data_IF_166765672291
#
_entry.id   IF_166765672291
#
_cell.length_a   1.000
_cell.length_b   1.000
_cell.length_c   1.000
_cell.angle_alpha   90.00
_cell.angle_beta   90.00
_cell.angle_gamma   90.00
#
_symmetry.space_group_name_H-M   'P 1'
#
loop_
_entity.id
_entity.type
_entity.pdbx_description
1 polymer ?
#
# COMPACT_ATOMS: atom_id res chain seq x y z
N UNK A 1 -2.51 18.06 -22.77
CA UNK A 1 -1.34 17.43 -21.50
C UNK A 1 -0.42 16.57 -21.95
N UNK A 2 0.60 16.31 -21.84
CA UNK A 2 1.76 15.36 -21.87
C UNK A 2 1.53 14.51 -20.59
N UNK A 3 1.85 13.88 -20.84
CA UNK A 3 1.96 12.91 -19.24
C UNK A 3 3.25 12.03 -19.34
N UNK A 4 4.40 11.57 -18.65
CA UNK A 4 5.09 10.86 -18.86
C UNK A 4 5.03 9.66 -17.92
N UNK A 5 5.51 8.22 -18.24
CA UNK A 5 4.59 6.76 -17.99
C UNK A 5 6.02 6.22 -17.67
N UNK A 6 6.16 5.73 -16.23
CA UNK A 6 7.34 5.70 -16.14
C UNK A 6 6.14 4.49 -14.79
N UNK A 7 7.00 2.74 -14.80
CA UNK A 7 6.71 2.00 -14.03
C UNK A 7 8.13 1.42 -13.19
N UNK A 8 8.07 1.17 -11.87
CA UNK A 8 9.11 0.30 -11.65
C UNK A 8 8.63 -1.24 -11.53
N UNK A 9 9.27 -2.04 -12.38
CA UNK A 9 8.56 -3.26 -12.95
C UNK A 9 8.92 -4.26 -11.52
N UNK A 10 9.75 -3.72 -10.52
CA UNK A 10 10.21 -4.71 -9.59
C UNK A 10 9.17 -4.39 -7.96
N UNK A 11 8.95 -2.43 -8.27
CA UNK A 11 8.07 -2.60 -6.82
C UNK A 11 6.87 -3.44 -6.29
N UNK A 12 6.74 -4.34 -5.44
CA UNK A 12 6.11 -5.11 -4.77
C UNK A 12 5.97 -6.31 -5.09
N UNK A 13 6.82 -6.78 -5.86
CA UNK A 13 6.95 -8.16 -6.77
C UNK A 13 7.23 -9.10 -5.17
N UNK A 14 7.81 -8.83 -4.06
CA UNK A 14 7.96 -9.77 -3.21
C UNK A 14 6.76 -9.76 -2.05
N UNK A 15 5.77 -9.32 -2.37
CA UNK A 15 4.47 -8.59 -0.84
C UNK A 15 4.04 -10.23 -0.70
N UNK A 16 3.27 -10.98 -1.33
CA UNK A 16 2.85 -12.15 -0.85
C UNK A 16 4.09 -13.15 -0.51
N UNK A 17 5.00 -13.17 -1.10
CA UNK A 17 6.44 -13.67 -0.28
C UNK A 17 6.72 -13.43 1.03
N UNK A 18 6.15 -12.54 1.65
CA UNK A 18 6.85 -12.28 2.87
C UNK A 18 7.43 -10.92 2.78
N UNK A 19 8.57 -10.62 1.46
CA UNK A 19 9.70 -9.45 1.19
C UNK A 19 9.69 -8.25 1.80
N UNK A 20 10.25 -7.77 2.70
CA UNK A 20 10.43 -6.59 3.04
C UNK A 20 10.93 -5.71 1.92
N UNK A 21 10.80 -5.58 0.94
CA UNK A 21 11.34 -4.56 0.20
C UNK A 21 12.13 -5.84 -1.29
N UNK A 22 11.80 -5.42 -2.49
CA UNK A 22 11.81 -6.07 -3.91
C UNK A 22 13.44 -5.76 -4.66
N UNK A 23 14.18 -4.88 -3.37
CA UNK A 23 15.32 -3.96 -4.02
C UNK A 23 16.44 -5.58 -3.77
N UNK A 24 17.05 -5.64 -4.97
CA UNK A 24 17.99 -6.65 -5.38
C UNK A 24 17.62 -8.17 -4.99
N UNK A 25 16.03 -8.46 -4.97
CA UNK A 25 15.73 -9.51 -4.73
C UNK A 25 14.71 -9.92 -5.71
N UNK A 26 14.57 -9.08 -6.82
CA UNK A 26 13.45 -9.82 -7.42
C UNK A 26 13.84 -10.34 -8.73
N UNK A 27 15.00 -10.79 -8.62
CA UNK A 27 15.02 -11.90 -9.63
C UNK A 27 14.22 -13.52 -8.67
N UNK A 28 14.70 -13.73 -7.30
CA UNK A 28 14.29 -14.43 -6.05
C UNK A 28 12.79 -14.60 -6.26
N UNK A 29 12.45 -13.40 -5.73
CA UNK A 29 10.90 -13.28 -5.69
C UNK A 29 10.13 -13.98 -7.01
N UNK A 30 10.80 -13.68 -8.45
CA UNK A 30 10.41 -13.93 -9.73
C UNK A 30 10.39 -15.85 -9.65
N UNK A 31 11.55 -15.93 -9.40
CA UNK A 31 11.81 -17.90 -9.48
C UNK A 31 10.68 -18.23 -8.25
N UNK A 32 10.23 -17.47 -7.29
CA UNK A 32 9.42 -17.86 -6.29
C UNK A 32 8.09 -17.88 -6.87
N UNK A 33 8.25 -17.47 -7.69
CA UNK A 33 6.60 -17.33 -8.92
C UNK A 33 5.85 -15.88 -8.44
N UNK A 34 6.40 -14.73 -7.56
CA UNK A 34 5.87 -13.44 -7.58
C UNK A 34 5.32 -13.07 -8.77
N UNK A 35 4.28 -12.65 -8.52
CA UNK A 35 3.27 -12.06 -9.98
C UNK A 35 3.74 -10.14 -9.66
N UNK A 36 3.83 -9.68 -11.11
CA UNK A 36 4.25 -8.29 -11.14
C UNK A 36 3.03 -7.58 -10.67
N UNK A 37 3.44 -6.15 -9.63
CA UNK A 37 2.11 -5.78 -9.40
C UNK A 37 2.15 -4.07 -9.66
N UNK A 38 3.04 -3.61 -10.05
CA UNK A 38 3.10 -2.22 -10.15
C UNK A 38 2.87 -1.92 -12.04
N UNK A 39 2.95 -2.74 -12.64
CA UNK A 39 2.62 -2.63 -14.15
C UNK A 39 1.22 -2.63 -14.15
N UNK A 40 0.36 -3.87 -13.99
CA UNK A 40 -0.95 -4.15 -13.64
C UNK A 40 -1.84 -2.65 -13.41
N UNK A 41 -1.39 -1.77 -11.90
CA UNK A 41 -1.69 -1.40 -11.31
C UNK A 41 -1.90 0.30 -12.32
N UNK A 42 -1.02 0.21 -13.24
CA UNK A 42 -0.18 1.37 -13.65
C UNK A 42 -1.25 1.12 -14.61
N UNK A 43 -1.56 -0.45 -15.45
CA UNK A 43 -2.97 -0.42 -16.45
C UNK A 43 -4.35 -0.05 -16.19
N UNK A 44 -4.44 -0.48 -14.69
CA UNK A 44 -5.92 0.14 -14.32
C UNK A 44 -6.26 1.32 -14.46
N UNK A 45 -4.80 2.14 -13.97
CA UNK A 45 -4.85 3.39 -13.65
C UNK A 45 -5.25 4.64 -14.88
N UNK A 46 -4.25 4.02 -15.98
CA UNK A 46 -4.81 4.58 -17.39
C UNK A 46 -5.84 4.29 -17.94
N UNK A 47 -6.44 2.94 -18.07
CA UNK A 47 -7.63 2.54 -18.25
C UNK A 47 -8.77 4.01 -17.92
N UNK A 48 -8.59 3.79 -16.25
CA UNK A 48 -9.44 4.33 -15.71
C UNK A 48 -9.16 6.20 -16.18
N UNK A 49 -7.93 6.62 -16.51
CA UNK A 49 -7.73 8.34 -16.63
C UNK A 49 -8.03 8.13 -18.43
N UNK A 50 -8.49 6.91 -19.60
CA UNK A 50 -8.92 7.39 -20.55
C UNK A 50 -10.26 6.92 -20.86
N UNK A 51 -10.86 6.75 -19.94
CA UNK A 51 -12.77 6.67 -19.46
C UNK A 51 -13.08 8.49 -18.93
N UNK A 52 -12.18 8.80 -18.07
CA UNK A 52 -12.51 9.76 -17.75
C UNK A 52 -11.93 11.31 -18.96
N UNK A 53 -10.97 10.93 -19.66
CA UNK A 53 -10.57 11.84 -20.77
C UNK A 53 -11.69 12.03 -21.80
N UNK A 54 -12.42 10.69 -21.87
CA UNK A 54 -13.06 10.48 -23.25
C UNK A 54 -14.71 11.45 -22.86
N UNK A 55 -14.91 11.00 -21.57
CA UNK A 55 -16.72 11.54 -20.37
C UNK A 55 -16.11 12.94 -20.54
N UNK A 56 -14.98 13.42 -20.81
CA UNK A 56 -14.72 15.20 -20.33
C UNK A 56 -14.47 15.48 -21.77
N UNK A 57 -13.75 14.86 -22.80
CA UNK A 57 -13.75 15.04 -24.08
C UNK A 57 -12.15 16.14 -24.02
N UNK A 58 -11.07 15.13 -23.27
CA UNK A 58 -9.94 16.18 -23.03
C UNK A 58 -8.93 15.21 -23.57
N UNK A 59 -7.73 16.23 -24.18
CA UNK A 59 -6.90 15.42 -24.90
C UNK A 59 -5.52 15.34 -24.43
N UNK A 60 -5.27 14.15 -23.89
CA UNK A 60 -4.06 13.74 -23.23
C UNK A 60 -2.93 12.67 -24.30
N UNK A 61 -1.68 13.29 -23.99
CA UNK A 61 -0.86 12.60 -24.80
C UNK A 61 0.00 12.05 -23.47
N UNK A 62 0.81 11.11 -23.86
CA UNK A 62 1.47 10.01 -23.36
C UNK A 62 3.01 9.39 -24.03
N UNK A 63 4.28 9.67 -23.03
CA UNK A 63 5.24 9.83 -23.30
C UNK A 63 5.71 7.98 -21.96
N UNK A 64 5.97 7.04 -22.84
CA UNK A 64 6.26 5.92 -21.84
C UNK A 64 7.53 5.45 -22.26
N UNK A 65 8.37 5.28 -20.96
CA UNK A 65 9.27 4.21 -20.92
C UNK A 65 9.09 2.63 -21.86
N UNK A 66 9.97 2.59 -22.18
CA UNK A 66 9.75 1.17 -23.21
C UNK A 66 9.63 -0.01 -22.38
N UNK A 67 9.49 -0.91 -22.98
CA UNK A 67 9.33 -2.70 -22.44
C UNK A 67 8.34 -2.47 -21.18
N UNK A 68 8.94 -3.29 -20.01
CA UNK A 68 8.57 -3.37 -18.68
C UNK A 68 8.47 -2.22 -18.00
N UNK A 69 9.36 -1.44 -18.18
CA UNK A 69 9.08 0.35 -16.91
C UNK A 69 8.07 1.40 -17.99
N UNK A 70 7.18 0.59 -18.62
CA UNK A 70 5.85 1.72 -18.80
C UNK A 70 5.10 0.76 -20.03
N UNK A 71 5.84 0.92 -21.41
CA UNK A 71 4.92 0.45 -22.46
C UNK A 71 4.35 -1.38 -22.31
N UNK A 72 4.65 -1.95 -22.14
CA UNK A 72 4.20 -3.81 -22.01
C UNK A 72 2.71 -3.24 -20.56
N UNK A 73 2.62 -1.92 -19.98
CA UNK A 73 1.14 -1.49 -19.26
C UNK A 73 0.24 -0.67 -19.96
N UNK A 74 0.81 -0.41 -21.08
CA UNK A 74 -0.05 0.14 -21.61
C UNK A 74 -1.69 -0.58 -22.02
N UNK A 75 -2.93 -0.30 -22.22
CA UNK A 75 -3.72 -0.78 -22.46
C UNK A 75 -4.06 -0.67 -23.78
N UNK A 76 -4.84 -1.85 -24.33
CA UNK A 76 -4.63 -2.22 -25.83
C UNK A 76 -5.17 -1.18 -26.57
N UNK A 77 -4.77 -0.97 -27.97
CA UNK A 77 -5.60 0.10 -28.72
C UNK A 77 -4.97 1.94 -28.17
N UNK A 78 -3.80 2.11 -26.96
CA UNK A 78 -3.87 2.99 -26.20
C UNK A 78 -2.56 4.10 -27.21
N UNK A 79 -2.81 5.68 -27.48
CA UNK A 79 -2.06 5.79 -28.10
C UNK A 79 -0.77 6.30 -27.24
N UNK A 80 0.12 6.16 -27.89
CA UNK A 80 1.48 6.91 -26.91
C UNK A 80 2.80 7.14 -28.05
N UNK A 81 3.66 7.53 -26.81
CA UNK A 81 5.04 7.29 -27.60
C UNK A 81 5.81 6.53 -26.53
N UNK A 82 6.91 5.59 -27.55
CA UNK A 82 7.78 5.05 -26.26
C UNK A 82 9.05 5.58 -26.33
N UNK A 83 9.88 5.85 -25.29
CA UNK A 83 10.78 6.16 -25.22
C UNK A 83 11.95 5.50 -24.38
N UNK A 84 13.52 5.45 -24.69
CA UNK A 84 14.62 4.56 -24.59
C UNK A 84 14.12 3.28 -24.93
N UNK A 85 15.21 2.19 -24.61
CA UNK A 85 15.03 0.95 -24.95
C UNK A 85 15.85 0.24 -23.42
N UNK A 86 15.07 0.00 -22.46
CA UNK A 86 15.21 -0.58 -21.66
C UNK A 86 14.83 -2.61 -21.39
N UNK A 87 15.85 -3.35 -21.46
CA UNK A 87 15.79 -4.71 -22.03
C UNK A 87 16.52 -5.48 -20.12
N UNK A 88 15.93 -6.06 -20.11
CA UNK A 88 16.34 -7.31 -19.05
C UNK A 88 16.23 -6.30 -17.49
N UNK A 89 17.20 -6.45 -16.47
CA UNK A 89 16.77 -6.50 -15.34
C UNK A 89 16.99 -4.78 -15.27
N UNK A 90 15.98 -3.83 -14.84
CA UNK A 90 16.21 -2.24 -14.70
C UNK A 90 16.33 -2.14 -13.07
N UNK A 91 17.29 -0.86 -12.89
CA UNK A 91 17.40 -0.26 -11.69
C UNK A 91 17.51 1.16 -11.76
N UNK A 92 17.31 1.35 -10.38
CA UNK A 92 17.54 3.09 -10.43
C UNK A 92 18.14 3.93 -11.38
N UNK A 93 19.25 3.53 -11.94
CA UNK A 93 19.92 3.85 -12.95
C UNK A 93 19.41 4.46 -14.37
N UNK A 94 18.07 3.11 -14.60
CA UNK A 94 17.13 3.46 -15.67
C UNK A 94 15.90 4.17 -15.50
N UNK A 95 15.89 4.40 -14.06
CA UNK A 95 14.68 5.83 -13.68
C UNK A 95 15.11 7.03 -13.88
N UNK A 96 16.30 6.85 -13.81
CA UNK A 96 17.34 8.59 -13.54
C UNK A 96 16.94 8.93 -15.20
N UNK A 97 17.02 8.07 -16.19
CA UNK A 97 17.45 8.31 -17.29
C UNK A 97 16.22 8.84 -18.24
N UNK A 98 14.91 7.63 -17.53
CA UNK A 98 13.52 7.94 -18.32
C UNK A 98 13.48 9.03 -17.37
N UNK A 99 13.80 9.49 -16.46
CA UNK A 99 13.39 11.07 -15.84
C UNK A 99 14.11 11.71 -16.90
N UNK A 100 15.58 12.11 -17.19
CA UNK A 100 16.36 12.56 -18.19
C UNK A 100 15.16 12.94 -19.42
N UNK A 101 15.09 12.18 -19.65
CA UNK A 101 14.27 11.76 -21.21
C UNK A 101 13.19 12.47 -21.42
N UNK A 102 12.26 12.49 -19.92
CA UNK A 102 10.49 13.54 -19.86
C UNK A 102 10.89 14.59 -19.35
N UNK A 103 12.23 15.15 -18.92
CA UNK A 103 12.53 16.37 -18.88
C UNK A 103 13.03 16.97 -20.03
N UNK A 104 13.68 16.18 -21.04
CA UNK A 104 13.91 17.07 -21.97
C UNK A 104 13.03 17.26 -22.77
N UNK A 105 11.86 16.67 -22.91
CA UNK A 105 10.39 16.49 -23.58
C UNK A 105 9.41 17.61 -23.19
N UNK A 106 9.76 18.01 -22.07
CA UNK A 106 9.04 18.69 -21.04
C UNK A 106 7.46 18.37 -20.65
N UNK A 107 7.85 16.87 -20.36
CA UNK A 107 6.25 16.54 -19.85
C UNK A 107 5.33 17.37 -18.40
N UNK A 108 4.25 17.53 -18.77
CA UNK A 108 3.54 18.43 -17.71
C UNK A 108 3.36 17.61 -16.57
N UNK A 109 3.26 16.24 -15.85
CA UNK A 109 3.28 15.71 -15.32
C UNK A 109 3.75 14.44 -15.40
N UNK A 110 4.71 13.59 -14.35
CA UNK A 110 5.29 12.38 -14.31
C UNK A 110 4.14 11.79 -13.32
N UNK A 111 3.93 10.67 -14.34
CA UNK A 111 2.67 9.53 -13.66
C UNK A 111 3.76 7.86 -13.44
N UNK A 112 3.58 7.62 -12.54
CA UNK A 112 4.53 6.50 -12.15
C UNK A 112 3.88 5.46 -10.97
N UNK A 113 3.96 4.32 -11.50
CA UNK A 113 4.09 3.52 -10.40
C UNK A 113 5.11 2.78 -9.96
N UNK A 114 5.39 2.66 -8.54
CA UNK A 114 6.58 2.32 -7.71
C UNK A 114 6.16 2.41 -6.01
N UNK A 115 7.00 2.04 -5.20
CA UNK A 115 7.18 2.78 -4.01
C UNK A 115 7.84 3.99 -3.63
N UNK A 116 8.62 3.96 -2.26
CA UNK A 116 9.29 4.94 -1.47
C UNK A 116 10.50 4.72 -1.97
N UNK A 117 11.44 3.67 -2.65
CA UNK A 117 12.66 4.09 -3.17
C UNK A 117 12.38 4.62 -4.72
N UNK A 118 11.14 4.03 -5.46
CA UNK A 118 11.28 4.77 -6.74
C UNK A 118 10.75 6.67 -6.84
N UNK A 119 10.02 6.78 -5.71
CA UNK A 119 10.01 8.17 -5.43
C UNK A 119 11.15 8.75 -5.21
N UNK A 120 12.38 8.43 -4.35
CA UNK A 120 13.64 9.17 -4.17
C UNK A 120 14.23 9.21 -5.37
N UNK A 121 14.41 8.23 -6.28
CA UNK A 121 15.32 7.70 -7.69
C UNK A 121 14.52 8.91 -8.68
N UNK A 122 13.32 9.33 -8.48
CA UNK A 122 12.69 10.17 -9.43
C UNK A 122 12.73 11.46 -9.05
N UNK A 123 12.89 11.86 -7.55
CA UNK A 123 12.90 13.14 -6.91
C UNK A 123 14.46 13.28 -7.40
N UNK A 124 15.34 12.68 -6.98
CA UNK A 124 16.78 12.74 -7.06
C UNK A 124 17.23 13.56 -8.23
N UNK A 125 16.43 12.95 -9.58
CA UNK A 125 16.91 13.03 -10.60
C UNK A 125 15.94 14.20 -11.37
N UNK A 126 14.94 14.32 -10.88
CA UNK A 126 13.84 16.06 -11.04
C UNK A 126 15.17 17.61 -10.62
N UNK A 127 15.93 16.99 -9.91
CA UNK A 127 16.80 18.29 -9.16
C UNK A 127 16.31 19.31 -9.38
N UNK A 128 16.23 20.35 -9.59
CA UNK A 128 15.63 21.52 -9.42
C UNK A 128 14.35 21.66 -10.58
N UNK A 129 13.70 21.03 -11.20
CA UNK A 129 12.72 20.64 -11.61
C UNK A 129 11.51 20.81 -10.78
N UNK A 130 10.28 21.71 -11.31
CA UNK A 130 8.91 21.80 -10.72
C UNK A 130 7.92 20.88 -11.43
N UNK A 131 8.70 19.80 -12.30
CA UNK A 131 7.52 18.58 -13.25
C UNK A 131 6.78 18.22 -11.99
N UNK A 132 5.27 18.31 -11.48
CA UNK A 132 4.63 17.59 -10.81
C UNK A 132 4.99 16.31 -11.14
N UNK A 133 4.76 15.17 -9.82
CA UNK A 133 4.80 13.97 -9.81
C UNK A 133 3.35 13.09 -8.87
N UNK A 134 2.76 11.93 -9.56
CA UNK A 134 1.30 11.68 -8.97
C UNK A 134 2.02 10.17 -8.78
N UNK A 135 2.24 9.53 -8.08
CA UNK A 135 2.14 7.70 -7.63
C UNK A 135 1.32 7.04 -7.47
N UNK A 136 1.32 6.15 -8.66
CA UNK A 136 0.70 4.95 -8.61
C UNK A 136 1.23 3.81 -7.42
N UNK A 137 0.06 3.59 -6.48
CA UNK A 137 0.83 3.13 -5.58
C UNK A 137 1.22 1.25 -5.61
N UNK A 138 2.34 1.25 -6.06
CA UNK A 138 3.10 -0.21 -6.51
C UNK A 138 3.66 -0.47 -5.71
N UNK A 139 3.91 -0.58 -4.44
CA UNK A 139 5.41 -0.53 -3.49
C UNK A 139 4.44 -1.51 -2.37
N UNK A 140 5.06 -1.88 -1.31
CA UNK A 140 4.43 -2.38 -0.35
C UNK A 140 4.69 -1.32 1.01
N UNK A 141 5.38 -0.54 1.09
CA UNK A 141 5.66 0.76 1.86
C UNK A 141 5.48 1.97 1.22
N UNK A 142 4.37 2.95 1.46
CA UNK A 142 4.75 4.16 0.85
C UNK A 142 4.41 5.03 1.93
N UNK A 143 5.46 6.08 2.27
CA UNK A 143 5.43 7.04 3.11
C UNK A 143 4.91 8.39 2.36
N UNK A 144 5.65 8.63 1.52
CA UNK A 144 5.78 10.11 0.98
C UNK A 144 4.47 10.32 0.34
N UNK A 145 4.23 11.76 0.18
CA UNK A 145 2.71 12.33 0.06
C UNK A 145 2.46 12.46 -1.05
N UNK A 146 3.31 12.29 -2.62
CA UNK A 146 2.38 12.09 -3.77
C UNK A 146 1.67 10.97 -4.17
N UNK A 147 2.18 9.74 -3.72
CA UNK A 147 0.88 8.36 -3.71
C UNK A 147 -0.26 8.95 -3.53
N UNK A 148 -1.32 8.49 -4.77
CA UNK A 148 -2.63 8.35 -4.72
C UNK A 148 -2.91 7.39 -3.95
N UNK A 149 -4.15 6.99 -3.15
CA UNK A 149 -4.92 6.07 -2.27
C UNK A 149 -5.01 5.24 -3.21
N UNK A 150 -5.59 5.15 -4.43
CA UNK A 150 -5.78 3.69 -5.12
C UNK A 150 -5.00 4.09 -6.68
N UNK A 151 -5.05 3.12 -7.83
CA UNK A 151 -4.86 3.50 -8.79
C UNK A 151 -5.94 4.06 -9.53
N UNK A 152 -7.18 3.99 -9.21
CA UNK A 152 -8.45 4.98 -9.99
C UNK A 152 -8.12 6.23 -9.22
N UNK A 153 -8.00 6.63 -7.89
CA UNK A 153 -7.89 7.68 -7.46
C UNK A 153 -6.34 8.96 -8.19
N UNK A 154 -5.50 7.91 -8.77
CA UNK A 154 -4.30 8.09 -9.46
C UNK A 154 -4.88 8.82 -10.69
N UNK A 155 -5.91 8.52 -11.23
CA UNK A 155 -6.41 8.74 -12.64
C UNK A 155 -7.27 10.29 -11.93
N UNK A 156 -8.04 9.80 -11.04
CA UNK A 156 -8.74 11.14 -10.91
C UNK A 156 -8.01 12.46 -10.21
N UNK A 157 -6.84 12.16 -9.90
CA UNK A 157 -6.28 13.17 -9.78
C UNK A 157 -5.42 13.99 -10.65
N UNK A 158 -5.10 13.01 -11.74
CA UNK A 158 -4.28 13.10 -13.03
C UNK A 158 -5.17 14.41 -13.70
N UNK A 159 -6.59 14.15 -13.93
CA UNK A 159 -7.41 13.94 -14.72
C UNK A 159 -8.11 15.80 -13.96
N UNK A 160 -8.65 15.66 -13.13
CA UNK A 160 -8.69 17.01 -11.66
C UNK A 160 -7.59 18.02 -12.25
N UNK A 161 -6.35 17.53 -12.41
CA UNK A 161 -5.01 18.42 -12.49
C UNK A 161 -5.38 18.88 -13.63
N UNK A 162 -5.53 18.08 -14.83
CA UNK A 162 -5.50 18.26 -16.27
C UNK A 162 -6.60 19.52 -16.49
N UNK A 163 -7.68 19.49 -15.81
CA UNK A 163 -8.77 20.48 -15.31
C UNK A 163 -8.66 21.65 -15.07
N UNK A 164 -7.28 21.58 -14.38
CA UNK A 164 -7.05 23.08 -13.19
C UNK A 164 -7.65 22.97 -12.34
N UNK A 165 -7.89 21.67 -11.52
CA UNK A 165 -9.78 21.88 -10.64
C UNK A 165 -8.52 21.71 -9.02
N UNK A 166 -7.08 21.05 -9.41
CA UNK A 166 -5.92 21.17 -8.59
C UNK A 166 -4.72 21.95 -8.59
N UNK A 167 -4.44 22.66 -7.08
CA UNK A 167 -3.20 23.29 -6.96
C UNK A 167 -2.40 22.63 -6.94
N UNK A 168 -1.16 22.55 -7.47
CA UNK A 168 0.51 22.11 -7.19
C UNK A 168 0.42 22.76 -5.26
N UNK A 169 0.98 21.74 -4.88
CA UNK A 169 1.81 21.29 -3.08
C UNK A 169 2.86 20.96 -3.25
N UNK A 170 3.99 21.52 -2.49
CA UNK A 170 5.38 20.94 -2.05
C UNK A 170 4.68 19.77 -1.58
N UNK A 171 5.33 18.31 -1.21
CA UNK A 171 5.01 17.32 -0.27
C UNK A 171 6.43 16.61 -0.08
N UNK A 172 6.58 16.17 1.05
CA UNK A 172 7.35 15.06 1.31
C UNK A 172 7.90 13.69 1.00
N UNK A 173 9.05 13.79 0.40
CA UNK A 173 9.52 12.33 -0.12
C UNK A 173 10.03 11.97 1.37
N UNK A 174 9.36 10.97 1.78
CA UNK A 174 9.84 10.12 2.71
C UNK A 174 10.25 8.64 2.23
N UNK A 175 11.64 7.97 2.99
CA UNK A 175 11.54 6.55 2.55
C UNK A 175 12.14 5.99 3.96
N UNK A 176 11.91 4.61 4.10
CA UNK A 176 12.45 3.97 5.31
C UNK A 176 13.61 3.27 5.34
N UNK A 177 14.60 3.87 6.55
CA UNK A 177 15.80 2.83 6.27
C UNK A 177 15.66 1.90 6.58
N UNK A 178 15.78 0.53 5.30
CA UNK A 178 15.26 -0.40 5.41
C UNK A 178 16.16 -1.46 6.78
N UNK A 179 17.30 -1.27 6.41
CA UNK A 179 17.60 -1.64 7.53
C UNK A 179 17.49 -1.51 9.29
N UNK A 180 17.58 -0.29 9.07
CA UNK A 180 16.92 -0.11 10.95
C UNK A 180 15.69 -0.52 10.98
N UNK A 181 14.74 -0.55 10.36
CA UNK A 181 13.54 -1.08 10.24
C UNK A 181 13.48 -2.51 10.61
N UNK A 182 14.64 -2.98 9.59
CA UNK A 182 14.60 -4.79 9.83
C UNK A 182 14.90 -5.21 11.42
N UNK A 183 15.69 -4.02 11.71
CA UNK A 183 16.02 -4.32 13.39
C UNK A 183 15.16 -3.56 14.52
N UNK A 184 13.66 -3.35 13.25
CA UNK A 184 12.79 -3.14 14.65
C UNK A 184 12.75 -1.56 15.17
N UNK A 185 13.56 -0.74 14.74
CA UNK A 185 13.36 0.62 14.63
C UNK A 185 12.76 1.02 13.45
N UNK A 186 11.71 1.88 13.73
CA UNK A 186 11.04 2.94 12.57
C UNK A 186 12.18 4.31 13.07
N UNK A 187 12.52 4.35 11.64
CA UNK A 187 13.48 5.86 11.26
C UNK A 187 12.91 5.85 9.75
N UNK A 188 12.10 6.76 9.66
CA UNK A 188 11.85 7.39 8.47
C UNK A 188 12.44 8.60 8.05
N UNK A 189 13.05 8.56 7.01
CA UNK A 189 14.31 9.60 6.58
C UNK A 189 13.55 10.60 5.77
N UNK A 190 13.41 11.95 5.76
CA UNK A 190 12.98 12.80 4.27
C UNK A 190 14.37 13.13 3.09
N UNK A 191 14.19 12.79 2.31
CA UNK A 191 15.17 12.51 1.25
C UNK A 191 14.54 13.64 0.06
N UNK A 192 13.44 14.53 0.01
CA UNK A 192 13.65 15.11 -0.57
C UNK A 192 12.20 15.97 -0.54
N UNK A 193 11.68 16.88 -0.89
CA UNK A 193 10.24 17.52 -1.74
C UNK A 193 9.83 17.10 -3.25
N UNK A 194 9.06 17.23 -3.35
CA UNK A 194 8.30 17.08 -5.01
C UNK A 194 7.10 17.69 -4.89
N UNK A 195 6.73 18.33 -6.08
CA UNK A 195 5.86 18.97 -6.58
C UNK A 195 4.18 17.62 -6.49
N UNK A 196 3.38 17.96 -5.96
CA UNK A 196 2.11 17.05 -6.72
C UNK A 196 0.95 17.93 -6.58
N UNK A 197 0.14 17.30 -7.20
CA UNK A 197 -1.06 18.05 -7.29
C UNK A 197 -2.03 17.99 -6.01
N UNK A 198 -2.59 18.56 -5.37
CA UNK A 198 -3.00 18.65 -4.10
C UNK A 198 -4.66 18.81 -3.98
N UNK A 199 -5.02 17.19 -3.51
CA UNK A 199 -5.92 16.86 -3.36
C UNK A 199 -6.74 16.31 -1.98
N UNK A 200 -6.65 16.71 -1.31
CA UNK A 200 -7.03 16.10 0.05
C UNK A 200 -7.88 14.34 0.25
N UNK A 201 -8.49 14.66 -0.81
CA UNK A 201 -9.60 12.85 -1.11
C UNK A 201 -8.55 12.08 -1.65
N UNK A 202 -7.55 12.49 -2.39
CA UNK A 202 -7.06 11.36 -3.21
C UNK A 202 -5.72 10.86 -3.09
N UNK A 203 -5.15 11.94 -2.40
CA UNK A 203 -3.55 11.85 -2.06
C UNK A 203 -3.27 11.21 -0.43
N UNK A 204 -2.44 10.57 -0.15
CA UNK A 204 -1.56 10.51 1.60
C UNK A 204 -1.95 11.84 1.90
N UNK A 205 -2.10 11.75 3.02
CA UNK A 205 -2.23 12.53 4.12
C UNK A 205 -0.95 13.15 4.76
N UNK A 206 -0.30 13.93 5.18
CA UNK A 206 0.78 14.17 6.18
C UNK A 206 0.44 13.02 7.98
N UNK A 207 1.46 12.26 8.20
CA UNK A 207 0.85 11.98 9.91
C UNK A 207 1.36 13.16 10.41
N UNK A 208 0.05 13.50 11.19
CA UNK A 208 0.00 14.03 12.45
C UNK A 208 0.53 13.31 13.78
N UNK A 209 1.45 13.27 14.23
CA UNK A 209 2.01 12.61 15.44
C UNK A 209 0.93 13.04 16.80
N UNK A 210 0.10 12.42 17.11
CA UNK A 210 -1.25 12.93 17.93
C UNK A 210 -0.11 11.87 19.37
N UNK A 211 0.50 12.48 20.36
CA UNK A 211 0.67 11.41 21.13
C UNK A 211 -0.23 11.78 22.44
N UNK A 212 -1.04 11.07 23.08
CA UNK A 212 -1.88 10.57 24.13
C UNK A 212 -1.84 9.65 25.48
N UNK A 213 -1.70 10.32 26.33
CA UNK A 213 -1.64 9.39 27.45
C UNK A 213 -3.07 8.81 27.43
N UNK A 214 -3.68 8.70 27.00
CA UNK A 214 -4.62 7.46 26.44
C UNK A 214 -4.51 6.27 26.07
N UNK A 215 -3.38 6.61 24.88
CA UNK A 215 -2.96 5.37 24.00
C UNK A 215 -2.70 4.30 24.80
N UNK A 216 -1.99 3.99 25.98
CA UNK A 216 -1.22 3.14 27.10
C UNK A 216 -2.49 2.41 27.17
N UNK A 217 -3.27 3.13 28.40
CA UNK A 217 -4.25 2.56 28.71
C UNK A 217 -5.71 2.06 27.53
N UNK A 218 -5.80 2.57 26.33
CA UNK A 218 -6.59 1.78 25.38
C UNK A 218 -5.63 0.21 24.33
N UNK A 219 -4.93 0.48 24.75
CA UNK A 219 -3.84 -1.16 24.06
C UNK A 219 -3.68 -1.99 25.37
N UNK A 220 -3.72 -1.77 27.12
CA UNK A 220 -3.80 -2.51 27.82
C UNK A 220 -5.33 -2.83 27.78
N UNK A 221 -6.39 -2.20 27.45
CA UNK A 221 -7.92 -2.90 27.27
C UNK A 221 -7.94 -3.71 26.05
N UNK A 222 -7.27 -3.15 25.02
CA UNK A 222 -7.25 -4.22 23.92
C UNK A 222 -6.79 -5.43 24.40
N UNK A 223 -5.25 -5.42 24.59
CA UNK A 223 -4.46 -7.14 25.14
C UNK A 223 -5.31 -7.62 26.03
N UNK A 224 -6.34 -6.98 27.05
CA UNK A 224 -6.83 -8.18 27.65
C UNK A 224 -7.94 -8.73 26.98
N UNK A 225 -8.72 -7.77 25.89
CA UNK A 225 -9.80 -8.10 25.48
C UNK A 225 -9.30 -9.29 24.51
N UNK A 226 -8.00 -9.35 23.93
CA UNK A 226 -7.47 -10.56 23.21
C UNK A 226 -7.11 -12.05 23.66
N UNK A 227 -6.71 -11.25 25.21
CA UNK A 227 -6.52 -12.55 25.61
C UNK A 227 -7.53 -13.54 26.38
N UNK A 228 -8.72 -12.60 26.67
CA UNK A 228 -9.65 -13.21 26.81
C UNK A 228 -10.31 -13.96 25.74
N UNK A 229 -10.27 -13.54 24.81
CA UNK A 229 -10.66 -14.00 23.70
C UNK A 229 -9.82 -15.74 23.34
N UNK A 230 -8.54 -15.79 23.95
CA UNK A 230 -7.68 -16.21 23.60
C UNK A 230 -8.15 -17.67 24.85
N UNK A 231 -8.38 -17.38 26.22
CA UNK A 231 -8.45 -17.91 27.32
C UNK A 231 -10.31 -18.74 26.83
N UNK A 232 -10.89 -18.30 26.02
CA UNK A 232 -12.26 -18.65 25.85
C UNK A 232 -12.20 -19.53 25.10
N UNK A 233 -11.19 -19.65 23.90
CA UNK A 233 -11.09 -20.55 22.93
C UNK A 233 -9.69 -20.78 22.66
N UNK A 234 -9.20 -22.33 23.53
CA UNK A 234 -7.63 -22.76 23.71
C UNK A 234 -7.17 -23.03 21.80
N UNK A 235 -7.98 -23.29 21.30
CA UNK A 235 -7.65 -23.93 20.09
C UNK A 235 -8.11 -22.63 18.71
N UNK A 236 -8.23 -21.27 19.31
CA UNK A 236 -8.31 -19.86 18.35
C UNK A 236 -7.30 -19.61 18.02
N UNK A 237 -6.90 -20.01 16.19
CA UNK A 237 -6.41 -19.24 15.78
C UNK A 237 -6.38 -17.79 15.53
N UNK A 238 -5.31 -17.09 15.66
CA UNK A 238 -5.16 -15.92 15.39
C UNK A 238 -4.52 -15.42 14.23
N UNK A 239 -4.51 -14.73 13.13
CA UNK A 239 -3.88 -14.11 12.46
C UNK A 239 -3.22 -12.78 12.41
N UNK A 240 -2.12 -12.22 12.95
CA UNK A 240 -1.42 -10.78 13.66
C UNK A 240 -1.26 -10.11 12.26
N UNK A 241 -2.17 -8.59 11.65
CA UNK A 241 -1.28 -8.23 10.90
C UNK A 241 -0.14 -7.60 11.08
N UNK A 242 0.40 -7.04 10.11
CA UNK A 242 1.39 -6.20 10.27
C UNK A 242 1.48 -4.90 10.92
N UNK A 243 2.18 -4.21 11.45
CA UNK A 243 2.40 -2.97 12.09
C UNK A 243 2.50 -2.83 13.84
N UNK A 244 2.99 -1.98 13.70
CA UNK A 244 3.28 -1.66 15.81
C UNK A 244 2.45 -1.58 16.42
N UNK A 245 1.28 -1.39 16.25
CA UNK A 245 -0.02 -1.70 16.96
C UNK A 245 -0.21 -2.91 17.35
N UNK A 246 -0.50 -4.01 16.01
CA UNK A 246 -0.21 -5.48 16.46
C UNK A 246 0.44 -5.98 17.08
N UNK A 247 1.74 -5.87 16.93
CA UNK A 247 2.97 -6.42 17.17
C UNK A 247 2.78 -5.76 19.05
N UNK A 248 2.72 -4.98 19.16
CA UNK A 248 2.24 -4.29 21.07
C UNK A 248 1.38 -5.29 21.57
N UNK A 249 0.44 -5.23 20.94
CA UNK A 249 -0.69 -6.18 21.25
C UNK A 249 -0.40 -7.77 21.85
N UNK A 250 0.43 -8.41 20.62
CA UNK A 250 0.95 -9.84 20.43
C UNK A 250 1.94 -9.91 21.95
N UNK A 251 2.53 -8.33 22.18
CA UNK A 251 3.63 -8.65 22.59
C UNK A 251 3.53 -8.38 24.57
N UNK A 252 1.95 -7.73 24.24
CA UNK A 252 1.40 -7.51 26.06
C UNK A 252 0.42 -9.15 25.98
N UNK A 253 0.26 -9.23 25.17
CA UNK A 253 -0.31 -10.94 25.43
C UNK A 253 1.00 -12.22 25.52
N UNK A 254 2.06 -12.06 25.16
CA UNK A 254 3.38 -13.02 25.68
C UNK A 254 3.79 -13.45 24.55
N UNK A 255 3.34 -13.09 23.35
CA UNK A 255 3.83 -13.40 21.92
C UNK A 255 5.10 -12.42 21.41
N UNK A 256 5.80 -13.12 20.55
CA UNK A 256 6.89 -12.66 20.41
C UNK A 256 6.50 -12.20 18.78
N UNK A 257 5.92 -11.17 17.99
CA UNK A 257 5.13 -11.20 17.17
C UNK A 257 6.35 -10.16 16.40
N UNK A 258 6.05 -10.36 14.91
CA UNK A 258 7.07 -9.87 14.00
C UNK A 258 6.94 -8.08 13.69
N UNK A 259 7.44 -7.39 13.25
CA UNK A 259 6.99 -5.81 13.36
C UNK A 259 6.14 -5.64 11.56
N UNK A 260 6.84 -6.54 11.08
CA UNK A 260 6.51 -6.44 9.50
C UNK A 260 5.87 -7.40 8.94
N UNK A 261 5.88 -8.58 9.12
CA UNK A 261 5.69 -10.17 8.51
C UNK A 261 3.83 -9.98 9.30
N UNK A 262 3.67 -11.29 8.49
CA UNK A 262 2.14 -11.68 9.12
C UNK A 262 2.69 -12.98 10.11
N UNK A 263 2.32 -12.98 11.40
CA UNK A 263 2.49 -14.10 12.68
C UNK A 263 0.70 -14.66 12.48
N UNK A 264 1.10 -16.25 13.15
CA UNK A 264 -0.32 -17.07 13.52
C UNK A 264 0.77 -16.76 14.67
N UNK A 265 -0.56 -17.25 15.97
CA UNK A 265 -0.61 -18.07 16.85
C UNK A 265 -2.04 -18.78 16.93
N UNK A 266 -2.08 -19.90 18.24
CA UNK A 266 -2.74 -21.27 18.02
C UNK A 266 -2.46 -21.34 19.71
N UNK A 267 -3.25 -21.23 20.55
CA UNK A 267 -2.72 -21.43 21.90
C UNK A 267 -1.13 -19.92 22.46
N UNK A 268 -0.29 -21.07 22.73
CA UNK A 268 1.40 -20.31 23.19
C UNK A 268 2.42 -20.27 21.88
N UNK A 269 1.63 -21.56 20.86
CA UNK A 269 2.82 -21.24 19.81
C UNK A 269 2.47 -20.37 18.68
N UNK A 270 3.63 -20.05 18.36
CA UNK A 270 3.72 -18.51 17.76
C UNK A 270 4.83 -19.03 15.93
N UNK A 271 3.96 -18.96 15.16
CA UNK A 271 4.53 -18.74 13.60
C UNK A 271 4.79 -17.43 12.97
N UNK A 272 6.33 -17.30 13.11
CA UNK A 272 6.30 -15.90 12.53
C UNK A 272 6.55 -15.46 11.00
N UNK A 273 6.19 -14.43 10.86
CA UNK A 273 6.95 -14.12 9.23
C UNK A 273 6.47 -14.86 8.44
N UNK A 274 4.97 -15.33 8.05
CA UNK A 274 4.31 -16.27 7.14
C UNK A 274 4.35 -15.51 5.83
N UNK A 275 4.64 -16.32 4.61
CA UNK A 275 4.12 -16.03 3.49
C UNK A 275 2.96 -16.24 2.89
N UNK A 276 2.25 -16.16 2.18
CA UNK A 276 0.86 -16.30 1.74
C UNK A 276 0.72 -18.08 1.62
N UNK A 277 1.57 -18.72 1.12
CA UNK A 277 1.55 -20.38 1.05
C UNK A 277 1.52 -21.19 2.78
N UNK A 278 2.26 -20.08 3.09
CA UNK A 278 2.56 -21.14 4.62
C UNK A 278 1.38 -20.56 5.51
N UNK A 279 0.90 -19.37 5.08
CA UNK A 279 -0.63 -18.81 6.00
C UNK A 279 -1.59 -20.07 5.00
N UNK A 280 -1.81 -20.38 4.11
CA UNK A 280 -2.63 -21.12 3.14
C UNK A 280 -2.43 -22.79 4.31
N UNK A 281 -1.40 -22.81 4.34
CA UNK A 281 -1.19 -24.39 4.64
C UNK A 281 -1.27 -24.20 6.44
N UNK A 282 -1.17 -23.90 6.95
CA UNK A 282 -1.74 -23.25 8.37
C UNK A 282 -3.02 -23.51 8.54
N UNK A 283 -4.05 -22.58 7.81
CA UNK A 283 -5.27 -22.48 7.82
C UNK A 283 -5.90 -24.08 7.25
N UNK A 284 -5.46 -24.48 6.27
CA UNK A 284 -6.01 -25.53 5.77
C UNK A 284 -5.43 -27.21 6.81
N UNK A 285 -4.86 -27.12 7.68
CA UNK A 285 -4.27 -27.84 8.48
C UNK A 285 -5.08 -27.49 9.98
N UNK A 286 -5.85 -26.54 10.19
CA UNK A 286 -6.60 -26.06 11.37
C UNK A 286 -7.96 -26.03 11.41
N UNK A 287 -9.20 -26.54 12.31
CA UNK A 287 -10.74 -27.17 11.72
C UNK A 287 -11.27 -26.11 12.93
N UNK A 288 -10.42 -25.23 13.81
CA UNK A 288 -10.85 -24.70 14.61
C UNK A 288 -11.35 -22.94 14.81
N UNK A 289 -11.65 -22.16 14.91
CA UNK A 289 -12.15 -20.64 15.26
C UNK A 289 -10.75 -20.10 14.52
N UNK A 290 -11.39 -19.25 13.79
CA UNK A 290 -10.19 -18.30 13.08
C UNK A 290 -10.71 -16.95 13.31
N UNK A 291 -9.34 -16.17 13.34
CA UNK A 291 -9.41 -14.57 13.78
C UNK A 291 -8.32 -13.92 12.83
N UNK A 292 -8.44 -13.38 12.27
CA UNK A 292 -7.60 -11.90 11.69
C UNK A 292 -7.60 -10.71 12.29
N UNK A 293 -6.78 -10.25 13.24
CA UNK A 293 -6.40 -9.37 13.19
C UNK A 293 -5.88 -8.11 12.59
N UNK A 294 -6.28 -6.71 11.90
CA UNK A 294 -5.52 -5.82 11.15
C UNK A 294 -6.10 -4.66 12.09
N UNK A 295 -4.76 -3.68 12.02
CA UNK A 295 -5.05 -2.65 12.15
C UNK A 295 -4.70 -1.54 11.11
N UNK A 296 -5.57 -0.11 11.16
CA UNK A 296 -5.39 0.33 9.65
C UNK A 296 -3.70 0.91 9.52
N UNK A 297 -3.10 0.98 8.09
CA UNK A 297 -1.77 1.37 8.08
C UNK A 297 -1.52 2.77 7.69
N UNK A 298 -0.99 3.71 8.08
CA UNK A 298 -0.82 5.06 8.46
C UNK A 298 -2.15 5.99 8.43
N UNK A 299 -2.20 7.39 8.14
CA UNK A 299 -3.53 8.11 8.06
C UNK A 299 -4.02 8.15 6.80
N UNK A 300 -3.69 6.88 6.14
CA UNK A 300 -4.52 6.58 4.88
C UNK A 300 -5.82 5.82 5.03
N UNK A 301 -5.90 5.08 6.13
CA UNK A 301 -7.39 3.71 6.41
C UNK A 301 -7.18 2.87 5.77
N UNK A 302 -5.58 2.18 4.97
CA UNK A 302 -5.49 0.85 5.06
C UNK A 302 -5.49 -0.12 5.47
N UNK A 303 -6.55 -0.62 5.65
CA UNK A 303 -6.59 -2.11 6.66
C UNK A 303 -5.88 -3.23 5.52
N UNK A 304 -6.72 -3.06 4.40
CA UNK A 304 -5.83 -4.16 3.88
C UNK A 304 -5.15 -3.95 2.35
N UNK A 305 -4.02 -4.48 1.76
CA UNK A 305 -3.81 -3.91 0.79
C UNK A 305 -2.39 -3.59 0.79
N UNK A 306 -2.12 -2.73 1.97
CA UNK A 306 -0.39 -2.30 1.81
C UNK A 306 0.12 -2.84 3.20
N UNK A 307 1.26 -2.91 3.19
CA UNK A 307 2.44 -3.36 4.17
C UNK A 307 1.51 -5.64 4.45
N UNK A 308 0.74 -6.03 4.46
CA UNK A 308 -0.14 -6.73 4.34
C UNK A 308 -0.69 -7.73 3.14
N UNK A 309 0.54 -7.90 2.24
CA UNK A 309 -0.12 -8.63 0.66
C UNK A 309 -0.09 -10.39 1.17
N UNK A 310 0.69 -10.81 1.57
CA UNK A 310 0.59 -11.61 2.39
C UNK A 310 -1.02 -12.49 2.60
N UNK A 311 -2.07 -11.38 3.06
CA UNK A 311 -3.26 -11.57 3.21
C UNK A 311 -4.21 -11.60 1.99
N UNK A 312 -3.80 -12.23 1.16
CA UNK A 312 -4.39 -12.33 -0.17
C UNK A 312 -6.21 -12.58 0.05
N UNK A 313 -6.15 -12.78 -1.34
CA UNK A 313 -7.81 -13.05 -1.62
C UNK A 313 -8.02 -14.44 -0.96
N UNK A 314 -7.34 -15.33 -1.00
CA UNK A 314 -7.40 -16.40 -1.15
C UNK A 314 -7.62 -17.04 0.50
N UNK A 315 -6.82 -16.19 1.26
CA UNK A 315 -6.25 -16.31 3.27
C UNK A 315 -7.63 -15.83 3.41
N UNK A 316 -8.13 -14.58 2.86
CA UNK A 316 -9.50 -13.61 3.18
C UNK A 316 -10.54 -14.93 3.03
N UNK A 317 -11.00 -15.81 1.97
CA UNK A 317 -11.74 -16.25 1.95
C UNK A 317 -11.89 -17.06 2.65
N UNK A 318 -10.72 -17.82 3.10
CA UNK A 318 -10.54 -18.90 4.08
C UNK A 318 -10.73 -18.77 5.27
N UNK A 319 -10.38 -17.18 6.18
CA UNK A 319 -10.54 -16.77 6.94
C UNK A 319 -12.36 -16.64 7.32
N UNK A 320 -12.48 -15.92 6.01
CA UNK A 320 -14.28 -15.60 5.89
C UNK A 320 -14.34 -14.01 6.48
N UNK A 321 -14.66 -12.97 6.28
CA UNK A 321 -15.39 -11.67 6.18
C UNK A 321 -15.83 -11.44 7.35
N UNK A 322 -16.50 -12.30 8.42
CA UNK A 322 -17.18 -12.55 9.44
C UNK A 322 -15.78 -12.64 10.75
N UNK A 323 -15.28 -13.00 10.36
CA UNK A 323 -13.91 -13.22 11.14
C UNK A 323 -12.81 -12.77 11.43
N UNK A 324 -13.00 -11.07 10.41
CA UNK A 324 -11.85 -10.16 10.55
C UNK A 324 -11.94 -9.48 11.53
N UNK A 325 -12.10 -9.01 12.66
CA UNK A 325 -11.33 -7.75 13.36
C UNK A 325 -10.58 -6.76 13.28
N UNK A 326 -10.55 -5.37 12.89
CA UNK A 326 -10.24 -4.32 12.64
C UNK A 326 -9.56 -3.78 14.83
N UNK A 327 -8.35 -3.35 14.51
CA UNK A 327 -8.03 -2.76 15.47
C UNK A 327 -7.40 -1.12 15.32
N UNK A 328 -7.99 -0.36 16.03
CA UNK A 328 -8.16 1.05 16.21
C UNK A 328 -7.64 1.46 17.31
N UNK A 329 -6.51 2.52 17.26
CA UNK A 329 -6.09 3.42 18.72
C UNK A 329 -6.39 5.21 18.07
N UNK A 330 -6.84 5.78 19.69
CA UNK A 330 -7.05 6.94 19.51
C UNK A 330 -6.29 7.85 18.40
N UNK A 331 -5.38 7.99 18.35
CA UNK A 331 -4.39 8.59 17.21
C UNK A 331 -4.59 8.32 16.18
N UNK A 332 -4.90 6.97 15.76
CA UNK A 332 -5.58 6.60 14.29
C UNK A 332 -7.15 7.24 14.37
N UNK A 333 -7.96 7.05 14.97
CA UNK A 333 -9.06 7.68 14.90
C UNK A 333 -9.31 9.32 14.55
N UNK A 334 -8.21 9.93 15.02
CA UNK A 334 -8.05 11.42 14.30
C UNK A 334 -7.59 11.29 12.95
N UNK A 335 -7.04 10.60 12.29
CA UNK A 335 -6.47 10.39 11.01
C UNK A 335 -7.35 9.79 9.73
N UNK A 336 -8.00 8.49 10.75
CA UNK A 336 -8.52 7.69 9.86
C UNK A 336 -9.98 8.05 9.81
N UNK A 337 -10.70 8.03 8.69
CA UNK A 337 -12.39 8.55 8.41
C UNK A 337 -13.05 7.48 7.96
N UNK A 338 -12.11 6.81 7.35
CA UNK A 338 -12.85 5.69 6.54
C UNK A 338 -11.76 4.25 6.55
N UNK A 339 -12.62 3.34 6.06
CA UNK A 339 -11.67 1.87 5.99
C UNK A 339 -11.30 2.12 4.25
N UNK A 340 -9.86 1.62 3.90
CA UNK A 340 -9.73 1.05 2.80
C UNK A 340 -9.48 -0.02 2.62
N UNK A 341 -9.77 -1.01 1.46
CA UNK A 341 -9.44 -2.24 1.12
C UNK A 341 -9.16 -2.09 -0.07
N UNK A 342 -7.67 -2.54 -0.20
CA UNK A 342 -7.47 -2.84 -1.88
C UNK A 342 -7.19 -4.74 -1.99
N UNK A 343 -7.47 -5.72 -2.06
CA UNK A 343 -6.80 -7.08 -1.75
C UNK A 343 -6.29 -7.12 -3.57
N UNK A 344 -6.79 -6.93 -4.46
CA UNK A 344 -6.39 -6.93 -5.45
C UNK A 344 -7.33 -8.00 -6.25
N UNK A 345 -7.96 -8.37 -5.82
CA UNK A 345 -9.37 -9.29 -6.35
C UNK A 345 -10.73 -8.15 -6.44
N UNK A 346 -11.27 -7.80 -7.52
CA UNK A 346 -12.18 -6.63 -7.67
C UNK A 346 -13.46 -7.20 -7.19
N UNK A 347 -13.87 -9.01 -7.28
CA UNK A 347 -15.23 -9.51 -6.76
C UNK A 347 -14.78 -9.31 -5.17
N UNK A 348 -14.18 -9.36 -4.79
CA UNK A 348 -13.40 -9.46 -2.98
C UNK A 348 -13.80 -7.86 -2.74
N UNK A 349 -13.40 -7.61 -3.16
CA UNK A 349 -13.34 -5.77 -2.92
C UNK A 349 -14.76 -4.97 -2.91
N UNK A 350 -15.66 -6.00 -4.11
CA UNK A 350 -16.86 -5.56 -4.11
C UNK A 350 -17.85 -6.16 -2.86
N UNK A 351 -17.48 -7.66 -2.08
CA UNK A 351 -18.41 -7.77 -1.24
C UNK A 351 -17.76 -6.74 0.44
N UNK A 352 -16.38 -6.54 0.03
CA UNK A 352 -16.22 -5.50 1.37
C UNK A 352 -17.20 -4.49 0.97
N UNK A 353 -17.64 -3.78 -0.33
CA UNK A 353 -17.96 -2.49 -0.28
C UNK A 353 -19.89 -2.97 0.22
N UNK A 354 -20.05 -4.28 -0.46
CA UNK A 354 -21.46 -3.86 0.19
C UNK A 354 -21.86 -4.38 1.46
N UNK A 355 -20.81 -4.74 2.21
CA UNK A 355 -21.12 -4.73 3.98
C UNK A 355 -20.69 -3.08 3.78
N UNK A 356 -20.27 -2.46 3.54
CA UNK A 356 -20.24 -0.45 3.80
C UNK A 356 -19.58 -0.80 5.28
N UNK A 357 -19.35 -1.61 6.39
CA UNK A 357 -18.79 -1.18 7.61
C UNK A 357 -18.11 -2.34 8.03
N UNK A 358 -17.40 -2.42 8.37
CA UNK A 358 -16.32 -3.07 9.45
C UNK A 358 -16.46 -3.11 10.99
N UNK A 359 -16.41 -3.51 11.57
CA UNK A 359 -16.11 -3.73 13.29
C UNK A 359 -14.37 -3.46 13.64
N UNK A 360 -14.31 -2.50 14.26
CA UNK A 360 -13.19 -2.18 14.71
C UNK A 360 -13.42 -1.56 16.34
N UNK A 361 -12.36 -2.56 16.95
CA UNK A 361 -11.86 -2.66 18.11
C UNK A 361 -10.80 -1.74 19.22
N UNK A 362 -11.88 -0.79 19.78
CA UNK A 362 -11.13 0.64 20.12
C UNK A 362 -10.76 0.82 21.85
N UNK A 363 -10.67 -0.23 22.39
CA UNK A 363 -10.98 -0.90 23.94
C UNK A 363 -11.18 -2.32 24.43
N UNK A 364 -11.52 -2.69 25.77
CA UNK A 364 -11.84 -3.62 25.95
C UNK A 364 -13.36 -3.62 26.14
N UNK A 365 -13.55 -4.72 25.09
CA UNK A 365 -14.89 -4.91 24.70
C UNK A 365 -15.93 -4.04 24.15
N UNK A 366 -15.02 -3.01 23.94
CA UNK A 366 -15.08 -1.50 22.98
C UNK A 366 -15.50 -1.28 21.53
N UNK A 367 -16.46 -1.83 20.89
CA UNK A 367 -16.16 -1.44 19.65
C UNK A 367 -16.80 -0.30 18.56
N UNK A 368 -16.23 -0.14 17.22
CA UNK A 368 -16.75 1.31 16.44
C UNK A 368 -17.07 0.18 15.59
N UNK A 369 -17.83 0.77 14.62
CA UNK A 369 -18.29 0.33 13.32
C UNK A 369 -17.95 1.63 12.27
N UNK A 370 -16.87 1.21 11.57
CA UNK A 370 -16.35 2.19 10.30
C UNK A 370 -16.03 1.64 9.26
N UNK A 371 -17.21 3.12 8.50
CA UNK A 371 -17.14 2.72 6.77
C UNK A 371 -15.95 1.98 5.93
N UNK A 372 -15.93 1.63 4.94
CA UNK A 372 -15.11 1.01 4.03
C UNK A 372 -15.50 2.07 2.80
N UNK A 373 -14.32 2.52 2.36
CA UNK A 373 -14.41 3.61 1.64
C UNK A 373 -14.98 3.21 0.10
N UNK A 374 -15.89 3.71 -0.36
CA UNK A 374 -15.95 3.95 -1.81
C UNK A 374 -14.82 4.67 -2.46
N UNK A 375 -14.07 4.28 -3.21
CA UNK A 375 -13.02 5.17 -3.98
C UNK A 375 -13.21 5.53 -5.52
#
# INVERSE_FOLDING_TARGET
MLVGVLVNPDAGLGGRLGFKGSDGRAKEAREAGAKDRAGPRMNTTIQRLQELSELRNLELDFLVAHGRMGADWMPEGSNFQSIGNYSGETGPEDTSTVVGDFLEREVDLILYAGGDGTTRDIVSSLGESRTPIVGVPGGVKMHSGCFAATPRAAAEVVNAYHLGELLLANTEVMDLDEEVYRQGEWRVRMYGEAMTPASPRWMQGAKEQVESASEEEVLEGLAEHIEDLRKEDEDLLIIWGSGGTLRTLAEMNGLQATLLGIDISIGEELHNDLNESQILGVLEQHDGTRLLLLSPMGGQGFLIGRGNLQISPEVIRQVGLDNILGIITPSKLLTVNSLRIDTGDEELDAEFLQRKYLKMLQGFRTTRIMRVAED
#
